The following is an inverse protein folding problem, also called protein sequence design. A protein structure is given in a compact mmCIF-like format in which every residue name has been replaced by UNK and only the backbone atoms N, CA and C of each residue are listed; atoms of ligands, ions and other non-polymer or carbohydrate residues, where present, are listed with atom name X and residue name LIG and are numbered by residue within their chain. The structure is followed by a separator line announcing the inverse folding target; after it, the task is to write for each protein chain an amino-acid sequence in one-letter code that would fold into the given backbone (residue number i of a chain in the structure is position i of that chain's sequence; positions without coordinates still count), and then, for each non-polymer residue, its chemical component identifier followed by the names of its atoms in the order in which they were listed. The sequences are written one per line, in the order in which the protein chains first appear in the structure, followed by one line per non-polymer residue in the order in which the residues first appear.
data_IF_353710367330
#
_entry.id   IF_353710367330
#
_cell.length_a   1.000
_cell.length_b   1.000
_cell.length_c   1.000
_cell.angle_alpha   90.00
_cell.angle_beta   90.00
_cell.angle_gamma   90.00
#
_symmetry.space_group_name_H-M   'P 1'
#
loop_
_entity.id
_entity.type
_entity.pdbx_description
1 polymer ?
#
# COMPACT_ATOMS: atom_id res chain seq x y z
N UNK A 1 -9.46 -6.45 -2.42
CA UNK A 1 -9.42 -5.41 -2.57
C UNK A 1 -7.84 -5.57 -2.24
N UNK A 2 -6.64 -5.25 -3.33
CA UNK A 2 -5.26 -5.50 -3.19
C UNK A 2 -4.47 -4.16 -2.05
N UNK A 3 -3.88 -4.51 -1.06
CA UNK A 3 -3.08 -3.26 -0.51
C UNK A 3 -1.96 -3.21 -1.10
N UNK A 4 -0.98 -2.27 -1.00
CA UNK A 4 0.51 -2.05 -1.64
C UNK A 4 1.15 -1.83 -0.12
N UNK A 5 2.33 -2.22 0.04
CA UNK A 5 3.20 -1.24 1.22
C UNK A 5 4.88 -1.37 0.76
N UNK A 6 5.61 -0.60 0.80
CA UNK A 6 7.23 -0.41 0.50
C UNK A 6 7.50 -1.60 1.53
N UNK A 7 8.11 -2.38 1.23
CA UNK A 7 8.88 -3.55 2.08
C UNK A 7 9.42 -2.95 3.00
N UNK A 8 9.33 -3.89 4.54
CA UNK A 8 10.33 -3.12 5.43
C UNK A 8 11.96 -3.29 5.29
N UNK A 9 12.32 -2.26 5.55
CA UNK A 9 13.93 -2.00 5.58
C UNK A 9 13.60 -0.88 4.31
N UNK A 10 13.06 -0.83 3.39
CA UNK A 10 13.26 -0.12 2.37
C UNK A 10 13.52 1.47 2.99
N UNK A 11 14.54 1.68 2.45
CA UNK A 11 14.64 3.25 2.75
C UNK A 11 14.27 4.38 1.36
N UNK A 12 13.94 5.35 1.42
CA UNK A 12 13.69 6.82 0.76
C UNK A 12 14.16 7.74 1.00
N UNK A 13 14.91 7.98 0.08
CA UNK A 13 16.09 9.52 0.08
C UNK A 13 15.24 10.51 -1.27
N UNK A 14 14.52 11.74 -0.62
CA UNK A 14 14.21 12.87 -1.61
C UNK A 14 15.69 13.81 -1.64
N UNK A 15 15.22 13.78 -3.32
CA UNK A 15 16.34 14.97 -3.49
C UNK A 15 15.20 16.06 -4.38
N UNK A 16 15.41 17.41 -4.01
CA UNK A 16 14.58 18.29 -5.32
C UNK A 16 13.21 17.57 -6.26
N UNK A 17 13.83 16.86 -7.39
CA UNK A 17 13.11 16.42 -7.92
C UNK A 17 13.61 14.86 -8.19
N UNK A 18 14.40 14.23 -7.86
CA UNK A 18 14.51 12.67 -7.60
C UNK A 18 14.05 12.15 -6.39
N UNK A 19 13.24 11.19 -6.39
CA UNK A 19 12.91 9.95 -5.29
C UNK A 19 13.78 8.58 -5.17
N UNK A 20 14.86 8.42 -4.44
CA UNK A 20 15.56 7.31 -4.52
C UNK A 20 14.61 6.40 -3.38
N UNK A 21 14.72 4.81 -3.92
CA UNK A 21 13.76 4.13 -2.80
C UNK A 21 14.55 2.92 -3.23
N UNK A 22 15.08 2.10 -1.75
CA UNK A 22 15.67 1.33 -2.26
C UNK A 22 16.52 0.29 -0.82
N UNK A 23 16.54 -0.66 -0.49
CA UNK A 23 16.80 -2.17 0.21
C UNK A 23 18.65 -2.74 0.37
N UNK A 24 19.26 -2.65 0.81
CA UNK A 24 20.34 -3.29 0.22
C UNK A 24 21.12 -3.19 -0.77
N UNK A 25 20.62 -4.08 -1.90
CA UNK A 25 21.14 -4.00 -2.99
C UNK A 25 20.38 -3.96 -3.81
N UNK A 26 18.93 -3.95 -3.47
CA UNK A 26 17.95 -3.31 -4.62
C UNK A 26 17.52 -1.74 -4.64
N UNK A 27 16.89 -1.02 -6.08
CA UNK A 27 17.05 -0.11 -5.88
C UNK A 27 16.43 0.97 -7.18
N UNK A 28 15.63 1.76 -6.55
CA UNK A 28 14.79 2.08 -7.82
C UNK A 28 15.34 3.92 -7.83
N UNK A 29 15.53 4.83 -9.04
CA UNK A 29 15.52 6.11 -8.58
C UNK A 29 14.05 6.58 -9.81
N UNK A 30 13.43 7.28 -9.07
CA UNK A 30 12.47 8.26 -9.77
C UNK A 30 12.85 9.51 -9.96
N UNK A 31 12.99 10.06 -11.18
CA UNK A 31 13.48 11.24 -11.83
C UNK A 31 11.81 12.45 -11.77
N UNK A 32 10.94 11.93 -11.60
CA UNK A 32 9.48 13.02 -12.20
C UNK A 32 9.05 13.07 -10.32
N UNK A 33 7.99 14.22 -10.35
CA UNK A 33 7.79 14.82 -9.43
C UNK A 33 6.25 13.50 -8.55
N UNK A 34 5.64 13.76 -9.58
CA UNK A 34 4.30 12.61 -9.59
C UNK A 34 4.65 11.52 -9.24
N UNK A 35 5.84 11.09 -9.18
CA UNK A 35 6.37 9.55 -8.46
C UNK A 35 6.45 9.89 -6.82
N UNK A 36 7.05 11.35 -6.47
CA UNK A 36 7.00 11.33 -4.64
C UNK A 36 5.71 10.99 -4.02
N UNK A 37 4.83 11.78 -4.57
CA UNK A 37 3.23 11.38 -3.77
C UNK A 37 2.84 9.99 -3.48
N UNK A 38 3.17 9.40 -4.99
CA UNK A 38 2.31 7.77 -5.02
C UNK A 38 3.98 7.35 -3.81
N UNK A 39 4.95 7.28 -3.79
CA UNK A 39 5.82 6.39 -2.98
C UNK A 39 5.45 6.65 -1.37
N UNK A 40 5.06 8.38 -1.63
CA UNK A 40 4.72 8.63 -0.13
C UNK A 40 3.27 8.11 0.97
N UNK A 41 2.40 7.22 -0.28
CA UNK A 41 1.12 6.74 -0.26
C UNK A 41 1.63 5.29 -0.21
N UNK A 42 2.36 4.82 0.28
CA UNK A 42 3.23 3.46 -0.01
C UNK A 42 4.42 3.14 1.14
N UNK A 43 4.59 4.44 1.79
CA UNK A 43 5.00 4.08 3.16
C UNK A 43 3.85 3.16 4.18
N UNK A 44 2.63 3.69 4.20
CA UNK A 44 1.74 2.87 4.82
C UNK A 44 0.94 2.09 3.79
N UNK A 45 0.09 0.87 4.46
CA UNK A 45 -0.74 -0.19 3.73
C UNK A 45 -1.98 0.95 2.81
N UNK A 46 -1.68 1.27 1.47
CA UNK A 46 -2.68 2.02 0.51
C UNK A 46 -2.92 0.50 -0.30
N UNK A 47 -4.29 1.25 -1.06
CA UNK A 47 -4.73 0.60 -1.63
C UNK A 47 -4.93 1.54 -3.15
N UNK A 48 -4.78 1.10 -4.75
CA UNK A 48 -4.93 1.90 -5.47
C UNK A 48 -5.92 3.18 -5.85
N UNK A 49 -7.23 3.24 -5.55
CA UNK A 49 -8.51 3.95 -5.06
C UNK A 49 -7.76 5.07 -4.43
N UNK A 50 -7.09 4.76 -2.80
CA UNK A 50 -6.67 5.33 -2.27
C UNK A 50 -5.69 6.57 -2.51
N UNK A 51 -4.48 5.65 -3.25
CA UNK A 51 -3.40 6.54 -3.85
C UNK A 51 -4.23 7.89 -5.02
N UNK A 52 -5.06 6.83 -6.30
CA UNK A 52 -5.93 8.30 -6.85
C UNK A 52 -5.90 8.71 -6.28
N UNK A 53 -6.71 8.70 -5.03
CA UNK A 53 -7.30 10.25 -4.63
C UNK A 53 -6.57 11.15 -3.79
N UNK A 54 -5.40 10.39 -3.08
CA UNK A 54 -4.26 11.25 -2.43
C UNK A 54 -3.64 12.02 -3.21
N UNK A 55 -3.41 11.82 -4.69
CA UNK A 55 -2.37 12.26 -5.44
C UNK A 55 -2.42 12.83 -6.52
N UNK A 56 -2.17 13.48 -7.56
CA UNK A 56 -2.73 14.47 -8.72
C UNK A 56 -2.00 13.01 -9.61
N UNK A 57 -1.42 11.70 -10.03
CA UNK A 57 -1.04 11.28 -10.97
C UNK A 57 -2.15 10.58 -11.71
N UNK A 58 -1.58 10.18 -12.96
CA UNK A 58 -2.89 9.39 -13.85
C UNK A 58 -2.50 8.14 -13.38
N UNK A 59 -3.60 7.47 -13.62
CA UNK A 59 -3.82 5.89 -13.41
C UNK A 59 -2.71 5.54 -13.74
N UNK A 60 -1.85 5.51 -14.76
CA UNK A 60 -1.15 4.83 -15.91
C UNK A 60 0.35 5.05 -15.16
N UNK A 61 0.49 6.69 -14.48
CA UNK A 61 1.79 6.78 -13.47
C UNK A 61 1.47 5.64 -12.28
N UNK A 62 0.62 6.17 -11.79
CA UNK A 62 0.14 4.99 -10.28
C UNK A 62 0.75 3.60 -10.77
N UNK A 63 -0.04 2.68 -11.92
CA UNK A 63 0.26 1.57 -12.32
C UNK A 63 2.04 1.57 -12.89
N UNK A 64 2.38 2.66 -13.22
CA UNK A 64 4.00 2.90 -14.06
C UNK A 64 5.08 2.33 -12.39
N UNK A 65 5.05 3.25 -11.56
CA UNK A 65 5.44 3.12 -10.41
C UNK A 65 5.23 2.05 -9.57
N UNK A 66 4.25 1.28 -9.36
CA UNK A 66 3.62 0.09 -8.64
C UNK A 66 4.35 -0.86 -9.18
N UNK A 67 4.34 -1.02 -10.49
CA UNK A 67 4.80 -2.13 -11.29
C UNK A 67 6.55 -2.35 -11.17
N UNK A 68 7.05 -0.99 -11.49
CA UNK A 68 8.56 -0.31 -11.34
C UNK A 68 9.45 -1.06 -9.85
N UNK A 69 8.42 -0.45 -8.85
CA UNK A 69 8.75 -1.30 -7.23
C UNK A 69 8.55 -2.43 -7.01
N UNK A 70 7.66 -2.78 -7.41
CA UNK A 70 7.08 -4.60 -7.85
C UNK A 70 8.50 -5.59 -8.15
N UNK A 71 9.12 -5.16 -9.17
CA UNK A 71 9.95 -5.23 -9.99
C UNK A 71 11.39 -5.53 -9.74
N UNK A 72 11.45 -4.27 -8.80
CA UNK A 72 12.54 -4.07 -7.87
C UNK A 72 12.54 -4.93 -6.62
N UNK A 73 11.10 -5.54 -5.96
CA UNK A 73 11.22 -6.44 -5.02
C UNK A 73 11.05 -5.28 -3.93
N UNK A 74 11.00 -4.12 -3.99
CA UNK A 74 10.93 -3.15 -3.10
C UNK A 74 9.16 -3.04 -2.55
N UNK A 75 8.38 -3.73 -2.97
CA UNK A 75 6.88 -3.64 -2.68
C UNK A 75 6.35 -5.18 -2.01
N UNK A 76 5.82 -4.58 -0.70
CA UNK A 76 4.70 -6.03 -0.11
C UNK A 76 3.30 -5.42 -0.67
N UNK A 77 2.53 -6.97 -1.22
CA UNK A 77 1.48 -7.03 -0.94
C UNK A 77 0.51 -7.76 -0.15
N UNK A 78 -0.46 -7.36 0.29
CA UNK A 78 -1.93 -7.81 1.01
C UNK A 78 -3.07 -7.84 0.13
N UNK A 79 -3.52 -9.42 0.47
CA UNK A 79 -4.87 -9.10 0.39
C UNK A 79 -6.03 -9.16 1.11
N UNK A 80 -7.11 -8.03 0.92
CA UNK A 80 -8.15 -8.00 2.34
C UNK A 80 -8.92 -9.34 1.40
N UNK A 81 -8.79 -10.05 2.25
CA UNK A 81 -10.34 -11.83 1.84
C UNK A 81 -11.42 -10.69 3.08
N UNK A 82 -12.42 -10.34 1.97
CA UNK A 82 -13.56 -9.90 2.85
C UNK A 82 -13.91 -10.80 3.87
N UNK A 83 -13.70 -10.20 5.00
CA UNK A 83 -14.38 -10.82 6.24
C UNK A 83 -15.51 -11.86 6.14
N UNK A 84 -15.60 -12.77 6.28
CA UNK A 84 -16.36 -13.87 6.69
C UNK A 84 -17.03 -13.43 8.33
N UNK A 85 -17.88 -12.36 7.79
CA UNK A 85 -18.09 -12.16 9.22
C UNK A 85 -19.58 -12.87 8.98
N UNK A 86 -19.49 -14.14 9.51
CA UNK A 86 -20.68 -14.84 10.29
C UNK A 86 -20.66 -14.28 12.01
N UNK A 87 -21.73 -12.81 12.07
CA UNK A 87 -21.94 -12.60 13.24
C UNK A 87 -22.89 -13.63 13.80
N UNK A 88 -21.89 -14.71 14.48
CA UNK A 88 -23.49 -15.29 15.48
C UNK A 88 -23.81 -14.44 16.62
N UNK A 89 -24.41 -13.76 16.55
CA UNK A 89 -25.98 -13.34 17.60
C UNK A 89 -25.83 -14.77 18.05
N UNK A 90 -25.53 -15.23 19.30
CA UNK A 90 -26.03 -16.30 20.15
C UNK A 90 -26.84 -15.39 21.43
N UNK A 91 -28.62 -14.93 20.51
CA UNK A 91 -29.47 -14.55 21.94
C UNK A 91 -29.01 -15.71 22.86
N UNK A 92 -28.52 -14.95 24.15
CA UNK A 92 -29.18 -15.64 25.31
C UNK A 92 -30.14 -15.78 26.02
N UNK A 93 -31.76 -15.98 25.46
CA UNK A 93 -32.78 -16.36 26.58
C UNK A 93 -32.91 -17.18 26.68
N UNK A 94 -32.77 -17.67 28.53
CA UNK A 94 -34.10 -18.16 29.19
C UNK A 94 -33.17 -18.13 30.62
N UNK A 95 -33.83 -17.25 31.23
CA UNK A 95 -35.09 -17.76 32.61
C UNK A 95 -34.96 -18.69 33.54
N UNK A 96 -34.21 -18.76 34.81
CA UNK A 96 -35.26 -19.10 35.34
C UNK A 96 -34.10 -20.45 36.85
N UNK A 97 -34.32 -20.18 38.04
CA UNK A 97 -35.01 -21.41 39.19
C UNK A 97 -33.40 -21.95 39.57
N UNK A 98 -32.86 -21.21 40.93
CA UNK A 98 -33.66 -21.14 42.10
C UNK A 98 -33.03 -20.44 42.98
#
# INVERSE_FOLDING_TARGET
MRLFKLHEGVAIAERKEDIFVGHLDRHVLFTDKSCKSIVRELVTWSDFSRIQQNTSASNSEIQKVLSILDAGGLLSHREMKTPHTKITISHFNEIGQL
#
